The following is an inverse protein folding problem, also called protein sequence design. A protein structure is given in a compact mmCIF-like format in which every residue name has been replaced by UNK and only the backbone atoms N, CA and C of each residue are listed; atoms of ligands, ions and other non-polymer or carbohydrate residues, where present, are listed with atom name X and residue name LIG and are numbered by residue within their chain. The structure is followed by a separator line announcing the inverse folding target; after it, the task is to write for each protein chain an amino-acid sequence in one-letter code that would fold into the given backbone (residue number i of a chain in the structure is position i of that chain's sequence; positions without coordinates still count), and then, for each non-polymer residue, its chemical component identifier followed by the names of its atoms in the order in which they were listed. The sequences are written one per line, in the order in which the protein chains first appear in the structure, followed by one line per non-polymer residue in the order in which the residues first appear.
data_IF_723289789838
#
_entry.id   IF_723289789838
#
_cell.length_a   1.000
_cell.length_b   1.000
_cell.length_c   1.000
_cell.angle_alpha   90.00
_cell.angle_beta   90.00
_cell.angle_gamma   90.00
#
_symmetry.space_group_name_H-M   'P 1'
#
loop_
_entity.id
_entity.type
_entity.pdbx_description
1 polymer ?
#
# COMPACT_ATOMS: atom_id res chain seq x y z
N UNK A 1 -11.06 15.72 -22.76
CA UNK A 1 -10.96 17.15 -21.72
C UNK A 1 -8.81 17.26 -22.51
N UNK A 2 -8.83 18.61 -22.75
CA UNK A 2 -7.10 18.37 -21.79
C UNK A 2 -6.93 19.02 -20.64
N UNK A 3 -5.43 18.36 -20.75
CA UNK A 3 -4.82 18.75 -19.04
C UNK A 3 -4.78 19.73 -18.76
N UNK A 4 -5.61 20.24 -17.63
CA UNK A 4 -5.24 21.20 -16.99
C UNK A 4 -3.75 21.28 -16.46
N UNK A 5 -3.37 22.66 -16.37
CA UNK A 5 -2.15 22.61 -16.11
C UNK A 5 -2.41 24.05 -15.28
N UNK A 6 -1.48 24.39 -14.05
CA UNK A 6 -1.96 25.22 -12.74
C UNK A 6 -0.79 25.95 -12.42
N UNK A 7 0.14 27.06 -12.90
CA UNK A 7 -0.73 28.15 -13.37
C UNK A 7 -1.68 28.05 -14.78
N UNK A 8 -2.20 29.57 -15.01
CA UNK A 8 -3.06 30.22 -13.90
C UNK A 8 -4.00 29.61 -12.77
N UNK A 9 -3.66 30.34 -11.58
CA UNK A 9 -4.12 29.73 -10.16
C UNK A 9 -5.67 29.64 -10.58
N UNK A 10 -6.41 28.97 -9.37
CA UNK A 10 -7.83 28.83 -9.58
C UNK A 10 -8.47 29.10 -8.24
N UNK A 11 -9.07 30.00 -8.33
CA UNK A 11 -9.76 30.24 -7.03
C UNK A 11 -11.52 30.15 -7.65
N UNK A 12 -12.47 29.47 -6.36
CA UNK A 12 -13.56 28.72 -6.90
C UNK A 12 -14.22 30.10 -6.19
N UNK A 13 -15.72 29.87 -5.94
CA UNK A 13 -16.59 30.38 -5.45
C UNK A 13 -17.07 30.20 -4.17
N UNK A 14 -18.19 30.44 -3.55
CA UNK A 14 -18.84 30.30 -2.45
C UNK A 14 -20.05 28.49 -2.42
N UNK A 15 -19.98 28.76 -3.83
CA UNK A 15 -21.19 27.49 -4.23
C UNK A 15 -20.31 26.49 -4.59
N UNK A 16 -20.65 25.23 -5.22
CA UNK A 16 -20.07 23.74 -5.42
C UNK A 16 -19.73 24.07 -6.76
N UNK A 17 -17.98 24.08 -6.92
CA UNK A 17 -17.12 23.97 -7.77
C UNK A 17 -16.29 22.55 -8.43
N UNK A 18 -16.35 22.54 -9.69
CA UNK A 18 -15.93 21.59 -10.16
C UNK A 18 -14.80 21.69 -11.44
N UNK A 19 -13.61 20.97 -11.16
CA UNK A 19 -12.29 21.26 -11.61
C UNK A 19 -12.59 19.57 -12.28
N UNK A 20 -12.13 19.60 -13.51
CA UNK A 20 -11.53 18.73 -14.36
C UNK A 20 -10.50 18.44 -15.34
N UNK A 21 -9.39 18.06 -15.14
CA UNK A 21 -8.54 17.64 -16.13
C UNK A 21 -7.96 16.23 -16.55
N UNK A 22 -8.30 16.20 -17.90
CA UNK A 22 -8.07 14.81 -18.56
C UNK A 22 -6.70 14.98 -19.84
N UNK A 23 -5.60 13.76 -19.82
CA UNK A 23 -5.10 13.84 -20.53
C UNK A 23 -4.44 12.36 -20.64
N UNK A 24 -4.64 11.50 -22.36
CA UNK A 24 -4.98 9.86 -22.71
C UNK A 24 -3.73 10.23 -23.41
N UNK A 25 -3.18 9.31 -23.66
CA UNK A 25 -2.10 8.40 -24.67
C UNK A 25 -0.70 9.56 -25.01
N UNK A 26 -0.25 10.40 -23.72
CA UNK A 26 0.74 11.30 -24.11
C UNK A 26 1.56 10.61 -23.09
N UNK A 27 2.37 10.86 -23.52
CA UNK A 27 4.31 10.42 -22.28
C UNK A 27 4.85 12.01 -22.12
N UNK A 28 4.66 12.45 -20.71
CA UNK A 28 3.69 11.69 -19.44
C UNK A 28 2.14 12.06 -19.77
N UNK A 29 1.02 11.65 -19.54
CA UNK A 29 -0.23 11.78 -19.57
C UNK A 29 -0.02 12.76 -18.10
N UNK A 30 -1.13 13.73 -17.54
CA UNK A 30 -1.33 14.26 -16.68
C UNK A 30 -2.79 15.01 -16.74
N UNK A 31 -3.48 14.53 -15.83
CA UNK A 31 -4.92 15.09 -16.37
C UNK A 31 -4.68 16.40 -15.20
N UNK A 32 -4.54 16.40 -13.97
CA UNK A 32 -4.21 17.63 -13.73
C UNK A 32 -2.91 18.02 -13.42
N UNK A 33 -2.15 19.22 -13.53
CA UNK A 33 -0.91 19.44 -13.30
C UNK A 33 -0.59 20.51 -12.54
N UNK A 34 -0.38 20.56 -11.02
CA UNK A 34 -0.11 22.19 -10.39
C UNK A 34 0.97 22.54 -10.00
N UNK A 35 1.78 23.02 -11.17
CA UNK A 35 3.52 23.50 -10.58
C UNK A 35 3.67 24.15 -9.00
N UNK A 36 5.12 24.05 -8.61
CA UNK A 36 5.39 24.38 -7.56
C UNK A 36 4.93 26.23 -7.19
N UNK A 37 4.06 26.97 -8.12
CA UNK A 37 3.64 27.82 -7.47
C UNK A 37 2.20 28.54 -8.38
N UNK A 38 1.92 26.95 -8.53
CA UNK A 38 0.34 26.60 -9.09
C UNK A 38 -0.85 26.69 -7.26
N UNK A 39 -1.47 27.26 -7.52
CA UNK A 39 -2.58 27.10 -6.65
C UNK A 39 -3.76 27.05 -7.04
N UNK A 40 -4.53 25.99 -6.50
CA UNK A 40 -6.27 25.53 -7.06
C UNK A 40 -6.54 26.16 -5.43
N UNK A 41 -7.69 26.64 -5.32
CA UNK A 41 -8.62 26.47 -4.33
C UNK A 41 -9.82 26.95 -4.65
N UNK A 42 -11.06 26.15 -3.87
CA UNK A 42 -12.51 25.78 -4.49
C UNK A 42 -12.93 26.36 -3.70
N UNK A 43 -12.88 27.14 -2.53
CA UNK A 43 -13.65 28.21 -1.77
C UNK A 43 -14.57 27.26 -0.42
N UNK A 44 -15.63 27.65 -0.88
CA UNK A 44 -16.92 27.29 -0.24
C UNK A 44 -17.47 26.13 -1.08
N UNK A 45 -18.12 25.04 -0.31
CA UNK A 45 -19.43 24.12 -1.10
C UNK A 45 -19.65 22.79 -1.00
N UNK A 46 -19.43 22.08 -1.64
CA UNK A 46 -19.24 20.77 -1.75
C UNK A 46 -18.59 20.73 -3.39
N UNK A 47 -16.94 20.45 -3.73
CA UNK A 47 -16.79 21.14 -4.68
C UNK A 47 -15.72 19.58 -4.84
N UNK A 48 -15.04 19.50 -6.46
CA UNK A 48 -14.93 17.96 -6.81
C UNK A 48 -13.77 18.48 -7.50
N UNK A 49 -12.87 18.01 -7.40
CA UNK A 49 -11.52 18.02 -8.35
C UNK A 49 -11.25 16.29 -8.98
N UNK A 50 -10.99 16.82 -10.28
CA UNK A 50 -11.09 15.37 -11.48
C UNK A 50 -10.23 15.17 -11.96
N UNK A 51 -9.04 14.78 -11.77
CA UNK A 51 -7.66 14.27 -12.65
C UNK A 51 -7.68 12.74 -13.33
N UNK A 52 -7.42 12.83 -14.90
CA UNK A 52 -7.21 11.30 -15.36
C UNK A 52 -6.14 11.67 -15.78
N UNK A 53 -4.74 10.81 -16.28
CA UNK A 53 -4.17 10.67 -17.08
C UNK A 53 -3.70 9.33 -17.81
N UNK A 54 -3.77 8.97 -18.50
CA UNK A 54 -3.48 7.75 -19.81
C UNK A 54 -2.41 7.75 -20.51
N UNK A 55 -1.35 7.23 -20.02
CA UNK A 55 0.13 7.16 -20.69
C UNK A 55 -0.06 6.19 -22.32
N UNK A 56 0.54 6.68 -22.86
CA UNK A 56 1.10 6.52 -24.55
C UNK A 56 1.58 5.07 -24.23
N UNK A 57 2.10 4.29 -25.02
CA UNK A 57 3.09 3.57 -25.05
C UNK A 57 4.33 3.25 -24.37
N UNK A 58 4.68 2.94 -23.25
CA UNK A 58 5.36 2.62 -21.95
C UNK A 58 5.26 3.96 -20.94
N UNK A 59 4.72 4.54 -21.23
CA UNK A 59 4.44 6.35 -20.68
C UNK A 59 3.62 5.93 -19.27
N UNK A 60 3.95 7.02 -18.40
CA UNK A 60 3.16 7.51 -17.43
C UNK A 60 2.11 7.88 -17.15
N UNK A 61 0.69 7.48 -16.48
CA UNK A 61 -0.19 8.24 -16.42
C UNK A 61 -0.11 8.60 -15.32
N UNK A 62 -0.60 10.03 -14.84
CA UNK A 62 -0.90 10.67 -13.78
C UNK A 62 -2.27 10.77 -13.68
N UNK A 63 -3.28 10.97 -13.00
CA UNK A 63 -4.45 11.61 -12.73
C UNK A 63 -4.14 13.09 -12.34
N UNK A 64 -3.69 13.03 -10.91
CA UNK A 64 -3.78 14.49 -10.71
C UNK A 64 -1.92 14.27 -9.74
N UNK A 65 -1.09 15.53 -10.43
CA UNK A 65 0.37 15.65 -9.95
C UNK A 65 0.25 17.40 -9.49
N UNK A 66 0.37 16.80 -8.05
CA UNK A 66 0.25 18.24 -7.34
C UNK A 66 1.70 18.46 -6.50
N UNK A 67 3.00 19.16 -7.14
CA UNK A 67 3.56 20.30 -6.72
C UNK A 67 3.89 21.62 -6.28
N UNK A 68 2.70 22.15 -6.38
CA UNK A 68 2.13 23.27 -5.59
C UNK A 68 0.92 23.14 -4.49
N UNK A 69 0.03 23.94 -4.35
CA UNK A 69 -1.24 23.69 -3.72
C UNK A 69 -2.14 23.69 -3.86
N UNK A 70 -2.75 22.31 -3.26
CA UNK A 70 -4.18 22.03 -3.81
C UNK A 70 -4.78 22.42 -2.39
N UNK A 71 -6.08 22.82 -2.61
CA UNK A 71 -7.57 23.27 -1.79
C UNK A 71 -8.67 23.15 -1.91
N UNK A 72 -9.23 21.83 -1.33
CA UNK A 72 -10.84 22.03 -1.88
C UNK A 72 -11.63 22.61 -0.94
N UNK A 73 -11.13 23.54 -0.35
CA UNK A 73 -12.12 24.63 0.69
C UNK A 73 -12.34 24.16 1.83
N UNK A 74 -13.88 25.01 2.23
CA UNK A 74 -14.75 24.21 3.25
C UNK A 74 -15.80 23.68 2.32
N UNK A 75 -16.35 22.39 2.94
CA UNK A 75 -17.13 21.87 2.26
C UNK A 75 -17.43 20.22 2.39
N UNK A 76 -18.50 19.48 1.74
CA UNK A 76 -17.67 17.98 1.72
C UNK A 76 -17.71 17.48 0.22
N UNK A 77 -15.63 17.74 0.49
CA UNK A 77 -15.76 17.70 -0.89
C UNK A 77 -14.54 16.48 -1.23
N UNK A 78 -14.33 16.30 -2.68
CA UNK A 78 -14.06 15.35 -3.53
C UNK A 78 -12.81 15.04 -4.43
N UNK A 79 -11.76 15.01 -4.09
CA UNK A 79 -10.88 14.70 -5.10
C UNK A 79 -10.30 13.61 -5.29
N UNK A 80 -10.91 13.42 -7.00
CA UNK A 80 -10.72 11.94 -7.73
C UNK A 80 -9.91 11.94 -8.63
N UNK A 81 -8.65 11.00 -8.56
CA UNK A 81 -7.86 11.17 -9.25
C UNK A 81 -7.51 9.64 -9.99
N UNK A 82 -7.41 9.27 -11.50
CA UNK A 82 -7.46 8.44 -12.49
C UNK A 82 -5.72 8.44 -12.58
N UNK A 83 -4.69 7.40 -12.80
CA UNK A 83 -3.63 7.47 -13.29
C UNK A 83 -3.47 5.63 -13.99
N UNK A 84 -3.62 5.82 -15.07
CA UNK A 84 -2.95 4.64 -16.10
C UNK A 84 -1.61 4.45 -16.37
N UNK A 85 -0.93 3.62 -16.61
CA UNK A 85 0.72 3.68 -17.20
C UNK A 85 0.32 3.09 -18.77
N UNK A 86 0.72 3.23 -19.37
CA UNK A 86 0.73 2.62 -20.52
C UNK A 86 0.82 1.36 -20.99
N UNK A 87 0.89 0.58 -22.14
CA UNK A 87 1.50 -0.96 -22.21
C UNK A 87 2.99 -0.67 -23.07
N UNK A 88 3.58 -1.39 -22.54
CA UNK A 88 5.03 -1.85 -23.01
C UNK A 88 4.48 -1.64 -24.31
N UNK A 89 5.28 -1.33 -25.86
CA UNK A 89 5.50 -1.27 -26.96
C UNK A 89 5.76 -2.66 -27.50
N UNK A 90 4.91 -3.55 -28.38
CA UNK A 90 5.29 -4.51 -28.99
C UNK A 90 6.76 -4.68 -29.54
N UNK A 91 7.31 -5.53 -29.55
CA UNK A 91 8.44 -5.63 -30.18
C UNK A 91 8.05 -6.22 -31.77
N UNK A 92 9.10 -5.60 -32.42
CA UNK A 92 8.77 -5.70 -34.28
C UNK A 92 9.17 -7.22 -34.51
N UNK A 93 8.01 -7.63 -35.48
CA UNK A 93 8.37 -8.72 -36.19
C UNK A 93 8.84 -8.82 -37.08
N UNK A 94 9.79 -8.81 -37.57
CA UNK A 94 10.72 -8.40 -38.65
C UNK A 94 11.09 -10.49 -39.02
N UNK A 95 9.93 -11.22 -39.84
CA UNK A 95 9.96 -12.25 -40.22
C UNK A 95 10.85 -12.67 -41.35
N UNK A 96 11.62 -11.46 -41.93
CA UNK A 96 12.92 -11.88 -43.22
C UNK A 96 14.19 -11.98 -42.76
N UNK A 97 14.68 -12.25 -41.54
CA UNK A 97 16.37 -12.58 -41.19
C UNK A 97 16.74 -13.49 -40.51
N UNK A 98 16.33 -14.28 -40.49
CA UNK A 98 16.56 -15.53 -39.80
C UNK A 98 17.94 -15.57 -38.95
N UNK A 99 19.13 -14.57 -39.62
CA UNK A 99 20.43 -14.97 -39.26
C UNK A 99 21.49 -13.42 -39.33
N UNK A 100 20.79 -12.25 -39.37
CA UNK A 100 21.21 -10.85 -39.91
C UNK A 100 21.25 -10.13 -39.30
N UNK A 101 22.52 -9.82 -38.42
CA UNK A 101 22.39 -8.89 -36.90
C UNK A 101 21.73 -7.47 -37.47
N UNK A 102 21.29 -7.24 -36.85
CA UNK A 102 20.30 -5.91 -36.51
C UNK A 102 19.79 -5.96 -34.92
N UNK A 103 20.57 -5.37 -33.93
CA UNK A 103 20.97 -5.76 -32.70
C UNK A 103 20.17 -4.40 -32.00
N UNK A 104 19.24 -4.20 -32.64
CA UNK A 104 18.35 -3.44 -32.20
C UNK A 104 16.36 -3.27 -32.19
N UNK A 105 15.56 -3.44 -31.43
CA UNK A 105 14.48 -3.34 -31.59
C UNK A 105 13.27 -4.86 -31.64
N UNK A 106 13.88 -5.78 -30.97
CA UNK A 106 12.94 -6.31 -30.60
C UNK A 106 12.55 -6.80 -29.53
N UNK A 107 12.86 -6.47 -28.30
CA UNK A 107 12.17 -6.52 -27.28
C UNK A 107 11.35 -5.79 -26.74
N UNK A 108 10.09 -6.62 -26.33
CA UNK A 108 9.00 -5.70 -25.84
C UNK A 108 9.26 -4.74 -24.56
N UNK A 109 8.53 -3.81 -24.67
CA UNK A 109 8.76 -2.64 -24.05
C UNK A 109 7.94 -2.75 -22.63
N UNK A 110 8.64 -2.39 -21.56
CA UNK A 110 8.01 -2.50 -20.36
C UNK A 110 6.66 -1.58 -20.33
N UNK A 111 5.48 -2.45 -19.01
CA UNK A 111 4.70 -1.41 -19.07
C UNK A 111 4.82 0.39 -18.41
N UNK A 112 4.29 1.01 -18.18
CA UNK A 112 4.01 2.54 -17.69
C UNK A 112 3.75 2.27 -16.39
N UNK A 113 4.24 3.42 -15.78
CA UNK A 113 3.44 3.88 -14.30
C UNK A 113 2.21 4.39 -14.22
N UNK A 114 1.37 4.21 -13.56
CA UNK A 114 0.01 4.62 -13.30
C UNK A 114 0.31 4.81 -12.25
N UNK A 115 -0.22 6.23 -11.80
CA UNK A 115 -0.38 6.93 -10.60
C UNK A 115 -1.76 7.43 -10.33
N UNK A 116 -2.57 7.44 -9.25
CA UNK A 116 -3.90 8.12 -9.00
C UNK A 116 -3.42 9.75 -8.76
N UNK A 117 -3.03 9.39 -7.60
CA UNK A 117 -2.46 10.59 -6.69
C UNK A 117 -1.19 10.70 -6.75
N UNK A 118 -0.05 11.76 -7.30
CA UNK A 118 1.14 12.18 -6.84
C UNK A 118 0.97 13.47 -5.90
N UNK A 119 1.11 13.53 -5.01
CA UNK A 119 1.54 14.42 -4.09
C UNK A 119 3.21 14.91 -3.19
N UNK A 120 3.40 15.91 -3.92
CA UNK A 120 4.99 16.60 -3.34
C UNK A 120 4.37 17.74 -2.84
N UNK A 121 3.52 18.73 -3.02
CA UNK A 121 3.07 19.62 -2.66
C UNK A 121 2.35 19.74 -1.18
N UNK A 122 1.45 20.35 -0.99
CA UNK A 122 0.36 21.05 -0.35
C UNK A 122 -1.19 20.44 -0.71
N UNK A 123 -1.80 19.35 -0.13
CA UNK A 123 -3.20 18.99 -0.62
C UNK A 123 -3.74 19.18 1.00
N UNK A 124 -4.78 20.12 0.90
CA UNK A 124 -6.08 19.86 2.06
C UNK A 124 -7.19 19.73 1.37
N UNK A 125 -8.66 20.12 2.87
CA UNK A 125 -9.80 19.53 2.49
C UNK A 125 -10.24 20.72 3.26
N UNK A 126 -9.42 20.77 4.12
CA UNK A 126 -10.07 21.56 5.79
C UNK A 126 -11.28 21.18 6.30
N UNK A 127 -12.42 21.85 5.74
CA UNK A 127 -13.55 21.60 6.79
C UNK A 127 -14.33 20.78 6.32
N UNK A 128 -15.42 19.61 6.73
CA UNK A 128 -16.59 18.94 6.22
C UNK A 128 -16.04 17.08 5.87
N UNK A 129 -17.42 16.67 5.33
CA UNK A 129 -16.52 15.59 5.67
C UNK A 129 -16.45 14.65 3.81
N UNK A 130 -15.23 14.78 4.24
CA UNK A 130 -13.73 15.08 2.76
C UNK A 130 -13.60 13.46 1.81
N UNK A 131 -13.49 13.05 1.24
CA UNK A 131 -13.19 12.19 0.32
C UNK A 131 -12.11 12.36 -0.88
N UNK A 132 -10.81 11.90 -0.42
CA UNK A 132 -10.08 11.84 -1.01
C UNK A 132 -9.41 10.31 -1.74
N UNK A 133 -9.66 10.01 -3.78
CA UNK A 133 -9.46 8.71 -4.26
C UNK A 133 -8.51 8.69 -5.06
N UNK A 134 -7.21 8.14 -4.77
CA UNK A 134 -6.60 8.35 -5.39
C UNK A 134 -6.22 6.26 -6.52
N UNK A 135 -6.39 6.35 -7.55
CA UNK A 135 -6.52 5.06 -8.71
C UNK A 135 -5.04 4.87 -9.17
N UNK A 136 -4.16 4.03 -9.23
CA UNK A 136 -3.50 3.75 -9.97
C UNK A 136 -3.38 2.49 -10.67
N UNK A 137 -2.96 2.31 -12.07
CA UNK A 137 -2.77 0.75 -12.65
C UNK A 137 -1.51 1.12 -13.25
N UNK A 138 -0.65 0.10 -13.05
CA UNK A 138 0.36 -0.12 -13.96
C UNK A 138 -0.09 -0.18 -15.36
N UNK A 139 0.90 -0.01 -16.39
CA UNK A 139 0.81 -0.81 -17.85
C UNK A 139 1.34 -2.29 -18.01
N UNK A 140 0.62 -2.70 -18.63
CA UNK A 140 1.27 -4.05 -18.82
C UNK A 140 2.08 -4.30 -19.69
N UNK A 141 3.63 -5.01 -19.67
CA UNK A 141 4.37 -5.20 -20.40
C UNK A 141 4.15 -5.27 -22.02
N UNK A 142 4.82 -5.31 -22.99
CA UNK A 142 4.69 -5.47 -24.23
C UNK A 142 4.98 -6.53 -24.80
N UNK A 143 4.83 -7.26 -25.70
CA UNK A 143 4.60 -8.44 -26.09
C UNK A 143 6.39 -8.33 -26.98
N UNK A 144 6.80 -9.57 -27.46
CA UNK A 144 8.13 -9.46 -27.98
C UNK A 144 8.09 -9.78 -29.35
N UNK A 145 8.83 -9.45 -30.31
CA UNK A 145 8.67 -10.17 -31.90
C UNK A 145 10.18 -11.24 -31.86
N UNK A 146 9.96 -12.06 -31.30
CA UNK A 146 10.78 -13.26 -31.66
C UNK A 146 11.25 -14.15 -30.69
N UNK A 147 12.89 -13.70 -30.25
CA UNK A 147 13.25 -14.92 -29.80
C UNK A 147 13.61 -14.15 -28.16
N UNK A 148 12.83 -12.49 -28.01
CA UNK A 148 13.18 -12.27 -26.94
C UNK A 148 13.15 -12.05 -25.60
N UNK A 149 13.07 -11.06 -24.96
CA UNK A 149 12.47 -11.48 -23.66
C UNK A 149 11.33 -10.14 -23.64
N UNK A 150 10.39 -10.64 -23.16
CA UNK A 150 8.78 -10.31 -22.86
C UNK A 150 8.97 -9.02 -22.31
N UNK A 151 8.38 -7.87 -22.02
CA UNK A 151 8.61 -6.50 -21.12
C UNK A 151 7.78 -6.75 -19.74
N UNK A 152 8.18 -6.18 -18.57
CA UNK A 152 7.77 -6.32 -17.91
C UNK A 152 6.52 -5.25 -17.10
N UNK A 153 5.75 -5.77 -16.49
CA UNK A 153 4.42 -4.60 -15.95
C UNK A 153 5.02 -3.74 -14.99
N UNK A 154 4.47 -2.20 -15.17
CA UNK A 154 4.23 -0.97 -14.76
C UNK A 154 3.70 -1.27 -13.46
N UNK A 155 4.30 0.00 -12.24
CA UNK A 155 3.97 -0.23 -11.03
C UNK A 155 2.22 0.81 -10.78
N UNK A 156 1.51 0.28 -10.44
CA UNK A 156 0.60 1.26 -10.06
C UNK A 156 0.31 1.88 -8.34
N UNK A 157 0.52 2.69 -8.39
CA UNK A 157 0.37 3.47 -7.55
C UNK A 157 -0.96 3.79 -7.04
N UNK A 158 -1.71 4.26 -6.27
CA UNK A 158 -3.32 4.72 -5.78
C UNK A 158 -3.23 6.22 -5.32
N UNK A 159 -1.95 6.38 -4.18
CA UNK A 159 -1.98 7.94 -3.22
C UNK A 159 -0.16 7.87 -3.00
N UNK A 160 0.26 8.36 -3.64
CA UNK A 160 1.62 9.05 -3.59
C UNK A 160 1.96 10.25 -2.88
N UNK A 161 2.07 10.28 -1.62
CA UNK A 161 2.59 10.87 -0.72
C UNK A 161 3.90 11.43 -0.68
N UNK A 162 4.73 12.15 -0.82
CA UNK A 162 6.59 12.28 -0.98
C UNK A 162 7.11 12.99 -0.33
N UNK A 163 6.08 14.07 -0.43
CA UNK A 163 7.02 15.45 0.19
C UNK A 163 8.19 16.26 -0.29
N UNK A 164 8.98 15.38 -1.45
CA UNK A 164 10.19 15.19 -2.15
C UNK A 164 10.18 16.71 -2.94
N UNK A 165 10.42 18.20 -2.50
CA UNK A 165 10.88 18.90 -2.61
C UNK A 165 11.82 19.92 -1.86
N UNK A 166 12.86 19.28 -1.96
CA UNK A 166 14.49 20.40 -1.27
C UNK A 166 14.46 21.65 -2.39
N UNK A 167 13.49 22.58 -2.25
CA UNK A 167 14.14 24.29 -2.60
C UNK A 167 13.12 25.43 -1.91
N UNK A 168 13.03 25.00 -0.74
CA UNK A 168 12.76 25.84 0.56
C UNK A 168 11.56 26.24 0.79
N UNK A 169 10.51 25.58 1.40
CA UNK A 169 9.31 26.01 2.03
C UNK A 169 7.80 24.86 2.02
N UNK A 170 8.18 24.15 1.00
CA UNK A 170 6.99 22.74 0.83
C UNK A 170 7.63 21.37 1.53
N UNK A 171 7.14 20.72 3.35
CA UNK A 171 7.00 19.78 3.60
C UNK A 171 5.95 19.18 2.44
N UNK A 172 5.56 17.97 2.30
CA UNK A 172 4.50 17.44 1.32
C UNK A 172 3.64 17.09 2.35
N UNK A 173 2.39 17.40 2.81
CA UNK A 173 1.43 17.36 3.74
C UNK A 173 0.52 16.89 2.84
N UNK A 174 -0.44 15.83 2.65
CA UNK A 174 -1.87 15.53 3.21
C UNK A 174 -2.44 15.57 3.76
N UNK A 175 -3.37 16.51 3.95
CA UNK A 175 -4.35 16.99 5.25
C UNK A 175 -6.12 16.56 4.65
N UNK A 176 -6.83 15.76 5.32
CA UNK A 176 -7.38 15.83 4.91
C UNK A 176 -9.13 17.20 6.49
N UNK A 177 -8.52 17.44 6.86
CA UNK A 177 -8.81 18.56 7.83
C UNK A 177 -10.32 17.64 8.94
N UNK A 178 -10.99 18.87 9.30
CA UNK A 178 -11.94 18.15 10.43
C UNK A 178 -12.94 17.65 9.83
N UNK A 179 -13.38 16.80 10.46
CA UNK A 179 -14.63 16.09 9.80
C UNK A 179 -14.70 14.51 9.50
N UNK A 180 -15.28 13.68 9.34
CA UNK A 180 -15.30 12.17 9.08
C UNK A 180 -14.78 11.83 7.54
N UNK A 181 -13.77 12.37 7.72
CA UNK A 181 -13.09 12.26 6.34
C UNK A 181 -12.73 10.73 5.29
N UNK A 182 -12.42 10.77 4.20
CA UNK A 182 -12.22 9.35 3.91
C UNK A 182 -10.82 9.62 2.68
N UNK A 183 -9.54 8.96 3.26
CA UNK A 183 -8.57 8.79 1.68
C UNK A 183 -8.56 7.36 1.81
N UNK A 184 -8.66 7.10 0.33
CA UNK A 184 -8.60 5.68 -0.45
C UNK A 184 -7.64 5.61 -1.52
N UNK A 185 -6.58 4.40 -1.49
CA UNK A 185 -5.37 4.44 -2.22
C UNK A 185 -5.85 3.64 -2.64
N UNK A 186 -5.72 3.29 -4.37
CA UNK A 186 -6.05 1.69 -4.80
C UNK A 186 -4.80 1.93 -5.91
N UNK A 187 -3.85 0.71 -5.59
CA UNK A 187 -2.83 0.45 -7.02
C UNK A 187 -2.76 -1.02 -7.26
N UNK A 188 -2.34 -0.90 -8.58
CA UNK A 188 -2.72 -1.80 -9.30
C UNK A 188 -1.68 -2.49 -10.46
N UNK A 189 -0.18 -3.42 -9.94
CA UNK A 189 0.36 -3.44 -10.69
C UNK A 189 0.28 -3.87 -12.00
N UNK A 190 0.61 -3.61 -13.18
CA UNK A 190 0.39 -3.86 -14.52
C UNK A 190 1.07 -5.77 -14.60
N UNK A 191 0.40 -6.36 -15.61
CA UNK A 191 0.98 -7.61 -16.14
C UNK A 191 2.73 -8.24 -16.56
N UNK A 192 3.19 -8.56 -16.25
CA UNK A 192 4.21 -9.10 -17.65
C UNK A 192 3.59 -9.63 -18.28
N UNK A 193 4.81 -9.16 -20.03
CA UNK A 193 4.30 -9.70 -21.25
C UNK A 193 4.65 -11.58 -21.38
N UNK A 194 4.20 -11.41 -22.70
CA UNK A 194 4.49 -13.25 -23.35
C UNK A 194 6.21 -12.90 -23.99
N UNK A 195 7.21 -13.88 -23.52
CA UNK A 195 7.92 -14.46 -24.87
C UNK A 195 7.71 -15.32 -25.35
N UNK A 196 8.22 -16.12 -26.21
CA UNK A 196 8.58 -17.57 -27.00
C UNK A 196 9.50 -18.48 -26.36
N UNK A 197 10.62 -17.93 -26.01
CA UNK A 197 11.90 -18.01 -25.95
C UNK A 197 12.66 -18.15 -24.65
N UNK A 198 13.20 -17.05 -23.73
CA UNK A 198 13.97 -17.20 -22.61
C UNK A 198 13.52 -16.86 -21.68
N UNK A 199 12.75 -15.27 -21.59
CA UNK A 199 12.85 -14.61 -20.14
C UNK A 199 11.34 -13.96 -20.80
N UNK A 200 10.44 -14.02 -19.35
CA UNK A 200 9.39 -13.32 -19.18
C UNK A 200 8.63 -11.95 -18.65
N UNK A 201 8.16 -11.41 -18.82
CA UNK A 201 7.47 -10.26 -18.08
C UNK A 201 7.70 -10.50 -16.79
N UNK A 202 8.26 -9.86 -15.79
CA UNK A 202 7.43 -9.93 -14.26
C UNK A 202 6.34 -9.03 -14.22
N UNK A 203 5.23 -9.28 -13.31
CA UNK A 203 4.49 -8.25 -12.71
C UNK A 203 4.74 -7.23 -11.97
N UNK A 204 4.30 -6.16 -12.46
CA UNK A 204 4.72 -4.73 -11.35
C UNK A 204 3.64 -4.52 -10.31
N UNK A 205 4.71 -4.24 -9.14
CA UNK A 205 3.65 -3.82 -7.84
C UNK A 205 2.62 -2.75 -7.90
N UNK A 206 1.79 -3.28 -7.39
CA UNK A 206 0.41 -2.55 -6.74
C UNK A 206 0.86 -1.91 -5.39
N UNK A 207 0.79 -0.62 -4.99
CA UNK A 207 0.78 0.33 -3.48
C UNK A 207 -0.26 1.25 -3.78
N UNK A 208 -1.14 0.81 -3.04
CA UNK A 208 -2.39 1.40 -2.02
C UNK A 208 -1.87 2.69 -1.96
N UNK A 209 -1.79 2.87 -0.86
CA UNK A 209 -1.10 4.56 -0.34
C UNK A 209 0.28 3.95 0.05
N UNK A 210 1.18 5.32 -0.77
CA UNK A 210 2.49 5.64 0.02
C UNK A 210 2.55 6.63 0.45
N UNK A 211 3.28 6.51 1.37
CA UNK A 211 3.70 7.62 2.68
C UNK A 211 4.93 7.61 3.10
N UNK A 212 5.79 8.46 2.51
CA UNK A 212 7.13 9.25 3.12
C UNK A 212 7.25 10.72 3.62
N UNK A 213 6.26 11.13 3.95
CA UNK A 213 6.14 12.30 4.41
C UNK A 213 4.66 12.67 5.58
N UNK A 214 4.14 13.59 5.90
CA UNK A 214 3.33 13.96 6.32
C UNK A 214 1.72 13.95 5.87
N UNK A 215 1.10 12.31 6.40
CA UNK A 215 -0.55 12.37 6.09
C UNK A 215 -0.98 12.49 7.21
N UNK A 216 -2.19 13.28 7.34
CA UNK A 216 -2.98 13.49 8.35
C UNK A 216 -3.88 13.63 7.92
N UNK A 217 -5.49 12.94 8.79
CA UNK A 217 -6.75 13.26 8.11
C UNK A 217 -7.46 13.94 8.93
N UNK A 218 -7.45 13.78 10.60
CA UNK A 218 -7.31 15.21 11.55
C UNK A 218 -8.62 14.94 12.07
N UNK A 219 -9.33 15.74 12.48
CA UNK A 219 -10.02 15.74 13.74
C UNK A 219 -11.48 15.07 13.27
N UNK A 220 -11.97 14.28 13.50
CA UNK A 220 -13.24 13.40 13.42
C UNK A 220 -13.05 11.87 13.36
N UNK A 221 -14.06 11.07 12.95
CA UNK A 221 -13.76 9.63 12.73
C UNK A 221 -13.69 9.08 11.22
N UNK A 222 -12.42 9.11 10.79
CA UNK A 222 -12.14 9.51 9.72
C UNK A 222 -11.66 7.91 9.71
N UNK A 223 -11.46 7.77 8.22
CA UNK A 223 -10.66 6.49 7.21
C UNK A 223 -9.91 6.44 6.34
N UNK A 224 -9.14 5.55 6.54
CA UNK A 224 -7.91 5.60 6.00
C UNK A 224 -7.54 4.12 5.33
N UNK A 225 -7.82 4.21 4.33
CA UNK A 225 -7.57 3.07 3.03
C UNK A 225 -6.47 2.61 1.96
N UNK A 226 -5.44 1.51 1.83
CA UNK A 226 -4.94 1.48 1.03
C UNK A 226 -4.65 0.12 0.34
N UNK A 227 -5.17 -0.08 -0.70
CA UNK A 227 -5.47 -1.62 -1.35
C UNK A 227 -4.37 -1.65 -2.66
N UNK A 228 -3.03 -2.56 -2.82
CA UNK A 228 -2.75 -2.76 -3.57
C UNK A 228 -2.25 -3.75 -4.04
N UNK A 229 -2.32 -4.72 -4.84
CA UNK A 229 -2.78 -5.54 -6.09
C UNK A 229 -1.23 -5.71 -6.94
N UNK A 230 -0.63 -6.67 -6.79
CA UNK A 230 0.78 -7.01 -7.22
C UNK A 230 0.13 -7.79 -8.88
N UNK A 231 0.70 -7.46 -9.81
CA UNK A 231 0.78 -7.63 -11.10
C UNK A 231 0.96 -8.73 -11.38
N UNK A 232 0.31 -10.21 -12.48
CA UNK A 232 0.99 -11.50 -12.84
C UNK A 232 2.07 -11.35 -13.35
N UNK A 233 3.21 -11.85 -13.06
CA UNK A 233 4.31 -12.19 -13.87
C UNK A 233 3.62 -13.31 -15.13
N UNK A 234 4.15 -13.15 -16.11
CA UNK A 234 3.84 -14.40 -17.42
C UNK A 234 4.13 -15.55 -17.54
N UNK A 235 3.49 -16.83 -17.91
CA UNK A 235 4.00 -17.87 -18.16
C UNK A 235 4.68 -18.04 -19.32
N UNK A 236 6.27 -18.51 -18.50
CA UNK A 236 7.00 -19.40 -19.34
C UNK A 236 6.58 -20.54 -20.27
N UNK A 237 7.37 -20.63 -22.08
CA UNK A 237 6.80 -21.35 -22.98
C UNK A 237 7.30 -22.64 -22.54
N UNK A 238 6.21 -23.46 -22.82
CA UNK A 238 5.93 -25.00 -22.16
C UNK A 238 7.07 -25.77 -23.67
N UNK A 239 7.51 -24.79 -23.92
CA UNK A 239 8.63 -25.95 -25.15
C UNK A 239 9.64 -26.61 -24.92
N UNK A 240 8.97 -28.34 -24.67
CA UNK A 240 10.14 -29.14 -24.04
C UNK A 240 11.34 -29.41 -24.73
N UNK A 241 11.87 -28.72 -25.68
CA UNK A 241 13.17 -28.85 -26.36
C UNK A 241 13.82 -27.84 -25.82
N UNK A 242 13.18 -26.34 -24.79
CA UNK A 242 14.08 -25.43 -25.18
C UNK A 242 14.41 -25.69 -23.14
N UNK A 243 16.11 -25.77 -22.84
CA UNK A 243 16.36 -25.94 -21.68
C UNK A 243 16.43 -24.33 -20.83
N UNK A 244 15.72 -24.13 -19.70
CA UNK A 244 15.29 -23.03 -19.12
C UNK A 244 14.74 -22.35 -19.19
N UNK A 245 13.34 -21.72 -19.60
CA UNK A 245 12.00 -21.72 -19.78
C UNK A 245 11.75 -21.30 -18.58
N UNK A 246 11.85 -19.94 -17.89
CA UNK A 246 11.30 -19.62 -16.60
C UNK A 246 10.10 -18.47 -16.63
N UNK A 247 8.93 -18.89 -16.15
CA UNK A 247 7.71 -18.03 -15.73
C UNK A 247 8.46 -16.71 -15.13
N UNK A 248 7.80 -15.31 -15.55
CA UNK A 248 7.78 -14.28 -14.88
C UNK A 248 7.50 -14.18 -13.39
N UNK A 249 7.80 -13.57 -12.86
CA UNK A 249 7.82 -13.55 -11.03
C UNK A 249 6.36 -12.23 -11.02
N UNK A 250 5.79 -12.71 -9.47
CA UNK A 250 4.41 -11.89 -9.47
C UNK A 250 5.32 -10.76 -9.00
N UNK A 251 4.57 -9.20 -9.32
CA UNK A 251 4.61 -8.29 -8.34
C UNK A 251 4.11 -7.82 -7.14
N UNK A 252 4.75 -7.03 -5.91
CA UNK A 252 4.62 -6.96 -4.83
C UNK A 252 2.98 -6.77 -4.60
N UNK A 253 2.13 -6.43 -3.88
CA UNK A 253 1.24 -5.94 -3.13
C UNK A 253 1.09 -5.25 -2.13
N UNK A 254 1.15 -3.85 -1.48
CA UNK A 254 1.24 -3.56 -0.29
C UNK A 254 -0.12 -2.86 -0.17
N UNK A 255 -0.57 -2.64 1.05
CA UNK A 255 -1.58 -1.64 0.95
C UNK A 255 -1.54 -0.21 1.17
N UNK A 256 -0.55 -0.14 2.72
CA UNK A 256 -0.60 1.02 2.94
C UNK A 256 0.97 0.59 2.75
N UNK A 257 2.08 1.60 2.67
CA UNK A 257 3.68 1.61 2.71
C UNK A 257 3.89 2.79 3.56
N UNK A 258 4.20 2.83 4.80
CA UNK A 258 4.44 4.31 5.40
C UNK A 258 6.20 3.86 5.79
N UNK A 259 6.66 5.51 5.58
CA UNK A 259 8.16 5.49 5.87
C UNK A 259 8.30 6.94 6.67
N UNK A 260 7.15 7.80 6.89
CA UNK A 260 6.83 9.14 7.39
C UNK A 260 5.88 9.01 8.43
N UNK A 261 5.10 10.17 9.03
CA UNK A 261 4.84 10.07 9.60
C UNK A 261 2.55 10.24 9.08
N UNK A 262 2.17 9.15 9.31
CA UNK A 262 0.54 8.82 9.42
C UNK A 262 -0.04 9.26 10.75
N UNK A 263 -0.69 10.33 10.51
CA UNK A 263 -1.41 10.42 11.56
C UNK A 263 -3.25 10.24 11.64
N UNK A 264 -3.85 9.17 12.34
CA UNK A 264 -5.22 9.84 11.51
C UNK A 264 -6.00 10.64 12.70
N UNK A 265 -5.38 11.35 13.70
CA UNK A 265 -6.17 12.47 14.65
C UNK A 265 -6.79 12.31 15.76
N UNK A 266 -7.64 12.82 15.96
CA UNK A 266 -9.29 12.71 17.16
C UNK A 266 -9.87 12.39 16.60
N UNK A 267 -10.81 10.74 17.27
CA UNK A 267 -11.76 10.42 16.87
C UNK A 267 -12.03 8.93 16.73
N UNK A 268 -12.76 8.27 16.63
CA UNK A 268 -12.82 6.82 16.04
C UNK A 268 -12.46 6.35 14.59
N UNK A 269 -11.09 6.38 14.46
CA UNK A 269 -10.88 6.16 13.11
C UNK A 269 -10.24 5.16 12.70
N UNK A 270 -10.47 4.96 11.41
CA UNK A 270 -10.51 3.12 10.99
C UNK A 270 -9.22 3.31 9.87
N UNK A 271 -8.07 2.38 10.32
CA UNK A 271 -6.60 2.28 9.14
C UNK A 271 -6.87 1.03 8.38
N UNK A 272 -7.24 0.94 7.18
CA UNK A 272 -7.15 -0.27 6.01
C UNK A 272 -5.86 -0.78 5.58
N UNK A 273 -5.05 -1.37 5.44
CA UNK A 273 -3.92 -1.66 4.81
C UNK A 273 -4.41 -3.12 4.58
N UNK A 274 -4.36 -3.22 3.24
CA UNK A 274 -4.71 -4.15 2.04
C UNK A 274 -3.73 -4.87 1.27
N UNK A 275 -2.97 -5.52 0.73
CA UNK A 275 -1.95 -6.14 0.00
C UNK A 275 -2.31 -7.52 0.00
N UNK A 276 -1.98 -7.71 -1.64
CA UNK A 276 -2.03 -8.92 -2.76
C UNK A 276 -0.97 -9.03 -3.47
N UNK A 277 -0.38 -9.92 -3.21
CA UNK A 277 0.58 -10.59 -3.89
C UNK A 277 0.41 -11.34 -5.28
N UNK A 278 1.20 -10.50 -6.38
CA UNK A 278 1.46 -10.99 -7.57
C UNK A 278 1.61 -12.78 -7.99
N UNK A 279 1.06 -13.20 -8.72
CA UNK A 279 1.06 -14.40 -8.98
C UNK A 279 2.37 -14.76 -10.12
N UNK A 280 3.10 -14.78 -9.65
CA UNK A 280 4.19 -15.77 -10.95
C UNK A 280 3.55 -16.69 -12.02
N UNK A 281 4.41 -16.70 -12.73
CA UNK A 281 3.92 -17.26 -14.34
C UNK A 281 4.22 -18.73 -13.91
N UNK A 282 3.57 -19.80 -14.79
CA UNK A 282 3.93 -21.22 -14.75
C UNK A 282 4.99 -21.45 -16.04
N UNK A 283 5.81 -21.99 -16.04
CA UNK A 283 7.48 -22.33 -16.86
C UNK A 283 7.96 -23.67 -16.81
N UNK A 284 9.09 -24.07 -17.51
CA UNK A 284 9.63 -25.66 -16.78
C UNK A 284 10.44 -24.86 -15.31
N UNK A 285 10.86 -23.63 -15.36
CA UNK A 285 10.78 -23.11 -13.57
C UNK A 285 9.75 -22.07 -13.85
N UNK A 286 8.85 -22.18 -12.47
CA UNK A 286 7.79 -21.15 -12.10
C UNK A 286 8.51 -20.20 -11.84
N UNK A 287 8.21 -19.05 -11.62
CA UNK A 287 8.12 -17.61 -11.23
C UNK A 287 7.60 -17.80 -9.71
N UNK A 288 8.83 -16.69 -9.15
CA UNK A 288 8.30 -16.75 -7.72
C UNK A 288 6.72 -15.76 -7.97
N UNK A 289 6.23 -16.32 -6.42
CA UNK A 289 5.03 -15.41 -6.31
C UNK A 289 5.69 -14.40 -5.70
N UNK A 290 4.89 -13.36 -5.32
CA UNK A 290 5.58 -12.44 -4.68
C UNK A 290 4.91 -12.39 -3.44
N UNK A 291 5.75 -11.32 -2.56
CA UNK A 291 5.42 -10.85 -1.18
C UNK A 291 4.07 -10.04 -1.02
N UNK A 292 3.21 -10.11 0.25
CA UNK A 292 2.05 -9.08 0.03
C UNK A 292 2.06 -8.81 1.15
N UNK A 293 1.59 -7.28 1.62
CA UNK A 293 1.94 -6.24 3.15
C UNK A 293 0.57 -5.58 2.91
N UNK A 294 -0.21 -5.88 4.16
CA UNK A 294 -1.36 -5.19 4.37
C UNK A 294 -0.60 -3.69 4.69
N UNK A 295 -0.62 -3.59 5.62
CA UNK A 295 0.63 -2.20 6.13
C UNK A 295 2.24 -2.57 6.15
N UNK A 296 2.80 -1.84 5.43
CA UNK A 296 4.44 -1.69 5.65
C UNK A 296 4.57 -0.63 6.00
N UNK A 297 5.31 -0.15 7.73
CA UNK A 297 5.79 0.54 8.38
C UNK A 297 7.08 1.07 9.10
N UNK A 298 7.78 1.51 8.10
CA UNK A 298 8.84 1.72 9.06
C UNK A 298 8.98 3.42 9.27
N UNK A 299 7.57 3.97 9.30
CA UNK A 299 7.72 5.30 9.85
C UNK A 299 6.87 5.40 11.35
N UNK A 300 5.76 5.93 11.24
CA UNK A 300 5.20 6.68 13.17
C UNK A 300 3.30 5.86 12.21
N UNK A 301 3.09 5.46 12.65
CA UNK A 301 1.48 5.73 12.39
C UNK A 301 0.82 5.65 13.90
N UNK A 302 0.18 7.00 14.34
CA UNK A 302 -0.32 7.57 15.31
C UNK A 302 -1.90 7.51 15.11
N UNK A 303 -2.96 6.76 15.58
CA UNK A 303 -4.59 6.82 15.48
C UNK A 303 -4.83 7.60 16.47
N UNK A 304 -4.12 7.86 17.55
CA UNK A 304 -4.13 9.50 18.32
C UNK A 304 -5.49 9.26 19.98
N UNK A 305 -6.57 9.69 20.02
CA UNK A 305 -7.09 9.37 20.74
C UNK A 305 -8.90 9.09 19.88
N UNK A 306 -9.58 8.13 20.86
CA UNK A 306 -10.94 7.39 20.11
C UNK A 306 -11.18 6.15 20.47
N UNK A 307 -11.85 5.18 20.01
CA UNK A 307 -11.62 3.40 19.90
C UNK A 307 -11.33 3.31 18.57
N UNK A 308 -10.06 3.14 18.01
CA UNK A 308 -9.76 3.37 16.70
C UNK A 308 -9.10 1.77 16.21
N UNK A 309 -9.55 1.30 14.93
CA UNK A 309 -9.67 0.42 14.59
C UNK A 309 -8.36 0.26 13.42
N UNK A 310 -7.28 -0.48 13.70
CA UNK A 310 -6.43 -0.55 12.41
C UNK A 310 -6.13 -2.07 12.14
N UNK A 311 -6.49 -2.21 11.04
CA UNK A 311 -6.17 -3.46 10.07
C UNK A 311 -5.29 -4.00 9.20
N UNK A 312 -4.56 -5.10 9.03
CA UNK A 312 -3.36 -4.99 8.53
C UNK A 312 -4.03 -6.30 7.81
N UNK A 313 -4.07 -6.51 6.32
CA UNK A 313 -4.37 -8.07 5.75
C UNK A 313 -3.83 -7.95 4.42
N UNK A 314 -2.94 -9.44 4.41
CA UNK A 314 -2.44 -9.70 3.10
C UNK A 314 -2.76 -11.08 2.47
N UNK A 315 -2.49 -11.38 1.32
CA UNK A 315 -2.72 -12.41 0.50
C UNK A 315 -1.84 -12.60 -0.15
N UNK A 316 -1.58 -13.79 -0.45
CA UNK A 316 0.00 -14.43 -1.39
C UNK A 316 -0.54 -15.57 -1.91
N UNK A 317 -0.53 -16.49 -3.04
CA UNK A 317 -0.22 -17.40 -3.14
C UNK A 317 1.18 -18.45 -3.41
N UNK A 318 1.15 -19.65 -2.92
CA UNK A 318 2.05 -20.56 -2.27
C UNK A 318 3.31 -20.28 -3.10
N UNK A 319 4.55 -19.87 -2.49
CA UNK A 319 5.88 -19.28 -2.78
C UNK A 319 6.17 -18.41 -2.58
N UNK A 320 4.71 -17.34 -2.51
CA UNK A 320 4.74 -16.05 -1.58
C UNK A 320 5.17 -15.63 -0.72
N UNK A 321 5.01 -14.57 0.30
CA UNK A 321 5.05 -14.48 1.47
C UNK A 321 3.67 -13.44 2.11
N UNK A 322 3.21 -13.72 2.91
CA UNK A 322 1.78 -12.52 3.61
C UNK A 322 2.53 -12.05 4.80
N UNK A 323 2.04 -10.45 4.91
CA UNK A 323 2.34 -10.23 6.19
C UNK A 323 1.18 -9.08 6.42
N UNK A 324 0.30 -9.53 7.56
CA UNK A 324 -0.91 -8.08 7.76
C UNK A 324 -0.16 -6.74 8.17
N UNK A 325 0.70 -6.97 8.87
CA UNK A 325 1.72 -6.09 9.35
C UNK A 325 2.88 -5.88 9.55
N UNK A 326 4.11 -5.28 8.73
CA UNK A 326 5.54 -5.78 8.87
C UNK A 326 6.05 -4.51 8.88
N UNK A 327 7.33 -4.16 9.61
CA UNK A 327 8.30 -2.82 9.04
C UNK A 327 9.36 -3.15 10.61
N UNK A 328 9.28 -1.95 10.68
CA UNK A 328 10.39 -1.25 12.02
C UNK A 328 10.11 -0.58 12.91
N UNK A 329 9.26 0.76 12.13
CA UNK A 329 8.62 1.77 12.54
C UNK A 329 7.37 1.11 13.86
N UNK A 330 6.99 2.24 13.90
CA UNK A 330 6.25 2.52 15.24
C UNK A 330 4.68 2.59 15.02
N UNK A 331 3.33 2.08 16.03
CA UNK A 331 2.49 2.05 15.83
C UNK A 331 1.62 2.50 17.07
N UNK A 332 1.16 3.85 16.86
CA UNK A 332 0.17 4.13 18.31
C UNK A 332 -0.89 4.54 18.18
N UNK A 333 -1.72 3.78 19.34
CA UNK A 333 -3.04 4.17 19.58
C UNK A 333 -3.58 5.08 20.21
N UNK A 334 -2.64 5.56 21.47
CA UNK A 334 -3.80 6.51 22.70
C UNK A 334 -4.40 6.11 23.24
N UNK A 335 -5.24 6.95 23.99
CA UNK A 335 -6.01 6.84 24.85
C UNK A 335 -7.57 6.11 24.20
N UNK A 336 -7.67 5.19 24.38
CA UNK A 336 -9.19 4.50 23.35
C UNK A 336 -9.35 3.17 24.17
N UNK A 337 -10.32 2.68 23.73
CA UNK A 337 -10.61 1.30 23.62
C UNK A 337 -10.32 0.21 22.26
N UNK A 338 -8.94 0.57 21.77
CA UNK A 338 -8.36 0.32 20.59
C UNK A 338 -8.41 -0.95 20.13
N UNK A 339 -8.30 -1.28 19.40
CA UNK A 339 -8.36 -2.57 18.02
C UNK A 339 -7.30 -2.74 16.86
N UNK A 340 -6.07 -3.47 17.24
CA UNK A 340 -5.50 -3.89 15.86
C UNK A 340 -5.79 -5.40 15.86
N UNK A 341 -5.81 -5.43 14.25
CA UNK A 341 -5.58 -7.13 13.88
C UNK A 341 -4.99 -7.20 12.40
N UNK A 342 -4.00 -8.11 12.55
CA UNK A 342 -3.37 -8.60 11.26
C UNK A 342 -3.85 -9.74 11.04
N UNK A 343 -4.02 -9.77 10.02
CA UNK A 343 -4.33 -11.02 9.07
C UNK A 343 -3.21 -11.40 7.63
N UNK A 344 -2.94 -12.81 7.47
CA UNK A 344 -2.42 -13.22 6.54
C UNK A 344 -2.65 -14.31 6.10
N UNK A 345 -2.96 -14.87 4.76
CA UNK A 345 -3.24 -15.76 4.35
C UNK A 345 -2.64 -16.19 3.13
N UNK A 346 -2.15 -17.74 2.87
CA UNK A 346 -1.21 -17.52 1.72
C UNK A 346 -2.27 -19.13 1.32
N UNK A 347 -2.78 -19.16 -0.42
CA UNK A 347 -3.64 -19.59 -0.74
C UNK A 347 -5.06 -19.86 0.13
N UNK A 348 -5.51 -19.23 0.56
CA UNK A 348 -6.73 -19.25 1.21
C UNK A 348 -6.65 -19.94 2.77
N UNK A 349 -5.69 -20.38 3.15
CA UNK A 349 -4.91 -20.92 4.62
C UNK A 349 -4.55 -19.53 5.14
N UNK A 350 -5.32 -19.35 6.48
CA UNK A 350 -4.60 -18.20 7.42
C UNK A 350 -3.42 -19.04 8.42
N UNK A 351 -2.30 -17.84 7.83
CA UNK A 351 -1.16 -18.07 8.66
C UNK A 351 -1.32 -17.76 9.62
N UNK A 352 -0.24 -18.17 10.56
CA UNK A 352 -0.07 -18.23 12.13
C UNK A 352 0.55 -16.76 12.24
N UNK A 353 1.62 -16.82 11.77
CA UNK A 353 2.40 -15.59 11.38
C UNK A 353 1.93 -14.80 10.70
N UNK A 354 1.73 -13.66 11.43
CA UNK A 354 1.11 -12.55 10.85
C UNK A 354 1.40 -10.78 10.80
N UNK A 355 2.45 -10.51 11.80
CA UNK A 355 3.06 -9.51 11.57
C UNK A 355 4.74 -9.86 11.57
N UNK A 356 5.92 -8.99 11.25
CA UNK A 356 7.25 -9.37 10.99
C UNK A 356 8.17 -8.11 10.97
N UNK A 357 9.23 -8.36 10.51
CA UNK A 357 10.05 -6.94 11.00
C UNK A 357 10.96 -6.11 11.81
N UNK A 358 10.30 -6.56 13.39
CA UNK A 358 10.68 -5.79 14.41
C UNK A 358 9.66 -4.36 14.69
N UNK A 359 8.52 -5.12 14.68
CA UNK A 359 7.39 -3.60 14.58
C UNK A 359 7.41 -3.62 15.89
N UNK A 360 7.46 -2.15 16.53
CA UNK A 360 7.17 -1.59 17.72
C UNK A 360 5.48 -1.14 17.57
N UNK A 361 4.61 -1.91 18.69
CA UNK A 361 3.19 -1.30 18.37
C UNK A 361 2.85 -0.76 20.32
N UNK A 362 2.41 -0.09 20.36
CA UNK A 362 2.22 0.97 21.78
C UNK A 362 0.55 0.92 21.83
N UNK A 363 -0.37 0.20 22.39
CA UNK A 363 -1.66 0.36 22.58
C UNK A 363 -2.27 1.58 23.13
N UNK A 364 -1.54 2.05 24.29
CA UNK A 364 -1.53 3.77 25.37
C UNK A 364 -2.48 3.05 26.57
N UNK A 365 -3.53 3.75 26.34
CA UNK A 365 -4.39 3.16 27.55
C UNK A 365 -5.75 2.88 27.47
N UNK A 366 -6.53 2.48 28.46
CA UNK A 366 -7.92 1.71 28.69
C UNK A 366 -7.79 0.16 28.19
N UNK A 367 -8.56 -0.46 27.29
CA UNK A 367 -9.14 -1.78 27.24
C UNK A 367 -8.73 -2.42 25.71
N UNK A 368 -7.93 -2.29 25.62
CA UNK A 368 -6.88 -1.76 24.63
C UNK A 368 -7.60 -4.47 23.67
N UNK A 369 -6.92 -4.15 22.11
CA UNK A 369 -7.22 -5.82 21.76
C UNK A 369 -6.36 -5.93 21.01
N UNK A 370 -5.44 -6.44 20.89
CA UNK A 370 -4.40 -6.66 20.04
C UNK A 370 -4.34 -8.27 18.99
N UNK A 371 -4.81 -8.54 17.62
CA UNK A 371 -4.55 -10.13 17.14
C UNK A 371 -3.56 -10.11 16.16
N UNK A 372 -2.85 -10.67 16.68
CA UNK A 372 -1.81 -11.06 15.41
C UNK A 372 -0.15 -11.71 16.64
N UNK A 373 0.30 -12.11 15.97
CA UNK A 373 1.82 -13.13 15.99
C UNK A 373 2.86 -12.92 15.22
N UNK A 374 4.03 -12.80 15.48
CA UNK A 374 5.05 -12.71 14.60
C UNK A 374 6.05 -11.91 15.36
N UNK A 375 7.52 -11.28 14.55
CA UNK A 375 8.19 -10.54 15.39
C UNK A 375 8.18 -9.55 15.36
N UNK A 376 8.25 -9.23 16.39
CA UNK A 376 7.69 -7.29 17.24
C UNK A 376 7.93 -7.27 18.62
N UNK A 377 7.43 -6.21 18.70
CA UNK A 377 7.47 -5.38 19.83
C UNK A 377 5.99 -5.33 19.96
N UNK A 378 5.17 -5.49 21.15
CA UNK A 378 3.70 -5.13 21.55
C UNK A 378 3.31 -4.67 22.82
N UNK A 379 2.96 -3.46 23.24
CA UNK A 379 2.92 -2.86 24.75
C UNK A 379 1.18 -3.15 24.89
N UNK A 380 0.95 -3.77 25.98
CA UNK A 380 -0.63 -3.07 26.19
C UNK A 380 -0.88 -1.95 26.68
N UNK A 381 -0.10 -1.24 27.66
CA UNK A 381 -0.01 -0.09 27.70
C UNK A 381 -0.99 -0.13 29.12
N UNK A 382 -1.46 0.27 29.44
CA UNK A 382 -2.37 0.56 30.45
C UNK A 382 -3.95 0.40 30.65
N UNK A 383 -4.16 -0.84 31.02
CA UNK A 383 -5.99 -0.78 31.51
C UNK A 383 -6.05 -2.35 31.57
N UNK A 384 -6.82 -2.85 30.82
CA UNK A 384 -7.39 -4.27 30.96
C UNK A 384 -7.29 -4.49 29.20
N UNK A 385 -5.82 -5.21 29.01
CA UNK A 385 -5.63 -5.32 28.06
C UNK A 385 -6.06 -6.83 27.37
N UNK A 386 -6.34 -6.91 26.07
CA UNK A 386 -6.43 -8.53 25.40
C UNK A 386 -5.36 -8.64 24.51
N UNK A 387 -4.48 -10.24 24.39
CA UNK A 387 -3.66 -10.30 23.49
C UNK A 387 -4.59 -11.71 23.14
N UNK A 388 -4.77 -11.79 21.75
CA UNK A 388 -5.83 -12.75 20.55
C UNK A 388 -4.84 -13.53 20.40
N UNK A 389 -4.34 -14.67 20.37
CA UNK A 389 -3.40 -15.71 19.61
C UNK A 389 -4.61 -16.80 19.47
N UNK A 390 -5.83 -16.58 19.35
CA UNK A 390 -6.50 -18.31 18.47
C UNK A 390 -6.31 -18.92 17.45
N UNK A 391 -5.13 -18.28 17.14
CA UNK A 391 -4.46 -19.05 15.93
C UNK A 391 -3.75 -20.24 16.15
N UNK A 392 -3.49 -20.00 18.27
CA UNK A 392 -2.61 -21.30 18.14
C UNK A 392 -3.25 -22.23 19.44
N UNK A 393 -3.28 -23.27 19.56
CA UNK A 393 -3.98 -23.86 20.90
C UNK A 393 -2.53 -23.62 22.26
N UNK A 394 -2.98 -23.14 23.54
CA UNK A 394 -1.70 -22.99 24.66
C UNK A 394 -0.52 -23.38 24.05
N UNK A 395 -0.48 -25.48 24.25
CA UNK A 395 0.92 -25.80 24.05
C UNK A 395 1.43 -26.10 22.26
N UNK A 396 1.10 -25.09 21.69
CA UNK A 396 1.87 -24.81 20.48
C UNK A 396 2.85 -23.83 21.02
N UNK A 397 2.97 -23.07 22.18
CA UNK A 397 3.34 -21.75 22.43
C UNK A 397 4.53 -22.37 23.61
N UNK A 398 5.53 -21.52 23.44
CA UNK A 398 6.58 -21.37 25.02
C UNK A 398 6.42 -19.91 25.67
N UNK A 399 6.15 -19.64 27.15
CA UNK A 399 6.23 -18.37 27.11
C UNK A 399 7.46 -18.58 28.22
N UNK A 400 8.02 -17.13 28.07
CA UNK A 400 9.29 -16.57 29.30
C UNK A 400 9.61 -15.47 29.70
N UNK A 401 10.10 -15.20 31.17
CA UNK A 401 9.80 -13.78 31.09
C UNK A 401 8.97 -13.62 31.97
N UNK A 402 7.94 -14.00 32.14
CA UNK A 402 6.60 -13.82 33.11
C UNK A 402 7.47 -13.85 34.50
N UNK A 403 6.64 -12.61 34.94
CA UNK A 403 6.93 -12.42 36.19
C UNK A 403 5.71 -11.53 37.25
N UNK A 404 5.78 -12.80 37.99
CA UNK A 404 4.04 -12.82 39.12
C UNK A 404 4.72 -11.31 39.71
N UNK A 405 2.99 -10.55 39.82
CA UNK A 405 2.86 -9.51 40.53
C UNK A 405 3.83 -8.09 39.83
N UNK A 406 3.93 -8.58 38.94
CA UNK A 406 4.59 -7.32 37.61
C UNK A 406 4.09 -6.44 37.55
N UNK A 407 4.02 -4.97 37.34
CA UNK A 407 2.96 -4.43 36.60
C UNK A 407 2.87 -3.80 35.64
N UNK A 408 4.12 -4.12 34.79
CA UNK A 408 4.57 -4.50 33.29
C UNK A 408 4.04 -5.46 32.58
N UNK A 409 3.36 -6.35 33.39
CA UNK A 409 3.07 -7.64 32.94
C UNK A 409 4.05 -8.53 31.60
N UNK A 410 5.09 -8.60 31.95
CA UNK A 410 6.00 -8.75 30.06
C UNK A 410 5.44 -10.53 30.36
N UNK A 411 6.32 -10.67 28.71
CA UNK A 411 6.23 -11.90 28.35
C UNK A 411 7.20 -11.58 27.15
N UNK A 412 7.53 -12.92 26.78
CA UNK A 412 8.33 -13.32 25.46
C UNK A 412 7.56 -14.51 25.04
N UNK A 413 6.87 -14.40 23.95
CA UNK A 413 6.14 -15.33 23.07
C UNK A 413 6.52 -16.24 21.93
N UNK A 414 7.36 -17.54 22.31
CA UNK A 414 7.66 -18.05 21.06
C UNK A 414 7.14 -19.18 20.27
N UNK A 415 6.95 -19.07 19.11
CA UNK A 415 6.66 -20.25 18.11
C UNK A 415 7.69 -21.00 17.50
N UNK A 416 8.11 -22.38 17.65
CA UNK A 416 8.79 -23.02 17.01
C UNK A 416 8.12 -23.44 15.27
N UNK A 417 8.45 -22.40 14.27
CA UNK A 417 8.05 -22.94 13.10
C UNK A 417 8.69 -23.60 12.50
N UNK A 418 9.16 -25.16 12.40
CA UNK A 418 9.79 -25.85 11.80
C UNK A 418 11.59 -25.77 11.83
N UNK A 419 12.10 -25.60 12.49
CA UNK A 419 13.01 -25.39 13.47
C UNK A 419 13.62 -23.50 13.61
N UNK A 420 12.91 -22.92 12.90
CA UNK A 420 13.07 -21.40 13.39
C UNK A 420 11.75 -20.90 14.49
N UNK A 421 12.68 -20.23 15.23
CA UNK A 421 11.73 -19.91 16.25
C UNK A 421 11.63 -18.13 16.15
N UNK A 422 10.31 -17.89 16.49
CA UNK A 422 9.72 -16.74 16.14
C UNK A 422 9.40 -16.29 17.22
N UNK A 423 9.56 -15.09 17.82
CA UNK A 423 9.58 -14.39 19.05
C UNK A 423 8.35 -13.36 19.02
N UNK A 424 7.27 -13.13 19.86
CA UNK A 424 6.64 -11.86 19.94
C UNK A 424 6.79 -11.45 21.63
N UNK A 425 7.44 -10.16 21.65
CA UNK A 425 8.06 -9.80 22.77
C UNK A 425 6.38 -9.12 23.23
N UNK A 426 6.13 -8.76 24.51
CA UNK A 426 5.09 -8.46 24.96
C UNK A 426 5.08 -7.52 26.38
N UNK A 427 4.36 -6.58 26.50
CA UNK A 427 4.12 -6.26 28.27
C UNK A 427 2.57 -5.59 28.55
N UNK A 428 2.28 -5.17 29.14
CA UNK A 428 0.23 -4.19 29.71
C UNK A 428 -0.17 -5.70 29.41
N UNK A 429 -0.58 -6.75 29.24
CA UNK A 429 -1.49 -7.63 28.86
C UNK A 429 -1.83 -8.37 30.11
N UNK A 430 -3.19 -8.43 29.98
CA UNK A 430 -3.96 -8.67 31.14
C UNK A 430 -4.59 -10.39 30.72
N UNK A 431 -4.89 -10.24 29.93
CA UNK A 431 -5.56 -10.95 29.33
C UNK A 431 -5.21 -12.03 28.28
N UNK A 432 -5.48 -13.86 27.98
CA UNK A 432 -4.67 -14.13 26.60
C UNK A 432 -5.77 -15.38 26.18
N UNK A 433 -5.87 -14.65 24.31
CA UNK A 433 -7.22 -15.83 24.54
C UNK A 433 -6.50 -16.58 23.54
N UNK A 434 -6.62 -18.00 23.29
CA UNK A 434 -5.96 -19.26 22.63
C UNK A 434 -7.33 -19.90 21.65
N UNK A 435 -6.72 -21.09 20.76
CA UNK A 435 -7.99 -21.43 20.28
C UNK A 435 -8.56 -22.70 20.87
N UNK A 436 -7.97 -22.94 22.45
CA UNK A 436 -8.49 -23.85 23.49
C UNK A 436 -9.21 -23.35 24.99
N UNK A 437 -8.93 -21.97 25.11
CA UNK A 437 -9.20 -21.23 26.15
C UNK A 437 -9.32 -20.08 26.53
N UNK A 438 -8.84 -19.12 27.51
CA UNK A 438 -8.25 -17.96 27.87
C UNK A 438 -7.73 -17.91 28.72
N UNK A 439 -6.75 -17.10 29.26
CA UNK A 439 -5.67 -17.08 30.19
C UNK A 439 -5.85 -15.58 30.96
N UNK A 440 -5.46 -15.21 32.06
CA UNK A 440 -5.20 -13.80 32.46
C UNK A 440 -3.60 -14.32 32.91
N UNK A 441 -2.60 -13.30 33.09
CA UNK A 441 -1.43 -13.18 32.85
C UNK A 441 -0.56 -13.88 34.03
N UNK A 442 -1.30 -13.23 35.24
CA UNK A 442 -1.31 -14.12 36.67
C UNK A 442 -1.36 -15.61 36.41
N UNK A 443 -1.71 -16.32 35.35
CA UNK A 443 -1.91 -18.03 35.69
C UNK A 443 -0.67 -18.71 34.28
N UNK A 444 0.40 -17.46 33.44
CA UNK A 444 0.98 -18.20 32.27
C UNK A 444 2.41 -18.44 33.17
N UNK A 445 2.61 -18.53 34.36
CA UNK A 445 3.49 -19.03 35.06
C UNK A 445 3.40 -20.42 35.19
#
# INVERSE_FOLDING_TARGET
MSRLTVPPNFTGTAGSDTLIGEDLNKFPAIGIDILTKGFIDTGLGKDTIKGNGTGSEGGAGIGISNNGNLNAGSGDDAIISKGIGGSGGDGAANNSDPFGAANSGFNGGSGGVGTGISNIGILNTWLGNDTIIGNGTGGNGGNEGGRYAGGDGGFGNGISNTGQLDTGNGNGSLNAGDGNDTISGTGQGGNGSNSVYVDKGNGGNGTGISNSDNLNAGDGNDTIIGTGQGGKGRDGAINKNINGSKGGNGGTGTGISNSGNLNAGHGNDIIIGTGQGGRGGTGKISGTNATAYGIFNDGVIDTGNGVDILTGQATATIGGAAYGIYGKGMIKTGDGDDKITSTSTINEVQQKVTIGGGIDIDLGTRNDYFKGFGAGTVDGGKGFDTLDLSAFKRSELTFSGVISGNALNPANINFNNNGNVITLSTAGFENFIFADGSLCYSTLT
#
